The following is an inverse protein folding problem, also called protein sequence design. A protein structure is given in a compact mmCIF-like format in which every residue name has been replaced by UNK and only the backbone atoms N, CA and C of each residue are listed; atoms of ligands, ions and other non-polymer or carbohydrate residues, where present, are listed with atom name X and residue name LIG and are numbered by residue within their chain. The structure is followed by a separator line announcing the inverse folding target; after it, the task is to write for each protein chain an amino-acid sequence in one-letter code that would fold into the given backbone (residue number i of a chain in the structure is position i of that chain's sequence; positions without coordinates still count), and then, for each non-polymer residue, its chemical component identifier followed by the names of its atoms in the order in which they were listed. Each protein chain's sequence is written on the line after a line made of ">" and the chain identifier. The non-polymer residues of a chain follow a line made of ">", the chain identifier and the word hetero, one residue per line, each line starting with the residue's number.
data_IF_146897014326
#
_entry.id   IF_146897014326
#
_cell.length_a   1.000
_cell.length_b   1.000
_cell.length_c   1.000
_cell.angle_alpha   90.00
_cell.angle_beta   90.00
_cell.angle_gamma   90.00
#
_symmetry.space_group_name_H-M   'P 1'
#
loop_
_entity.id
_entity.type
_entity.pdbx_description
1 polymer ?
#
# COMPACT_ATOMS: atom_id res chain seq x y z
N UNK A 1 -19.71 2.59 16.12
CA UNK A 1 -20.01 1.44 17.03
C UNK A 1 -19.71 0.34 16.52
N UNK A 2 -18.23 -0.06 17.81
CA UNK A 2 -17.83 -1.39 18.07
C UNK A 2 -18.83 -2.42 18.32
N UNK A 3 -18.47 -3.63 17.25
CA UNK A 3 -19.86 -4.42 17.02
C UNK A 3 -18.62 -5.98 17.20
N UNK A 4 -19.43 -6.56 18.48
CA UNK A 4 -18.42 -8.09 18.18
C UNK A 4 -19.21 -8.91 17.19
N UNK A 5 -18.07 -9.96 16.62
CA UNK A 5 -18.22 -10.76 15.76
C UNK A 5 -19.68 -11.63 15.86
N UNK A 6 -20.12 -12.14 17.47
CA UNK A 6 -20.77 -13.20 17.80
C UNK A 6 -22.38 -12.54 18.36
N UNK A 7 -22.31 -10.83 18.13
CA UNK A 7 -23.36 -10.01 18.47
C UNK A 7 -24.96 -10.27 17.32
N UNK A 8 -25.72 -10.97 18.37
CA UNK A 8 -27.54 -11.49 17.61
C UNK A 8 -27.73 -10.59 15.87
N UNK A 9 -27.35 -10.67 15.13
CA UNK A 9 -28.17 -10.39 13.74
C UNK A 9 -26.78 -9.60 12.96
N UNK A 10 -25.44 -9.77 13.56
CA UNK A 10 -24.35 -9.49 12.61
C UNK A 10 -24.25 -11.12 11.72
N UNK A 11 -23.85 -10.86 10.73
CA UNK A 11 -23.73 -12.19 10.07
C UNK A 11 -22.11 -11.62 8.61
N UNK A 12 -21.50 -12.22 8.19
CA UNK A 12 -20.80 -12.48 6.94
C UNK A 12 -21.29 -13.40 6.16
N UNK A 13 -22.21 -12.57 5.02
CA UNK A 13 -23.03 -12.71 4.19
C UNK A 13 -22.47 -13.72 2.66
N UNK A 14 -20.77 -12.86 2.96
CA UNK A 14 -20.47 -13.61 1.48
C UNK A 14 -18.93 -13.37 1.55
N UNK A 15 -17.78 -14.29 1.29
CA UNK A 15 -16.66 -14.28 1.68
C UNK A 15 -16.19 -13.60 0.55
N UNK A 16 -15.30 -12.71 -0.22
CA UNK A 16 -14.92 -12.09 -1.49
C UNK A 16 -13.61 -12.71 -1.86
N UNK A 17 -13.27 -13.88 -2.96
CA UNK A 17 -11.80 -13.69 -2.96
C UNK A 17 -11.50 -12.63 -3.76
N UNK A 18 -10.41 -12.37 -4.03
CA UNK A 18 -9.14 -11.41 -4.72
C UNK A 18 -7.97 -11.85 -5.44
N UNK A 19 -7.12 -10.84 -6.56
CA UNK A 19 -6.11 -11.35 -6.82
C UNK A 19 -5.33 -11.89 -6.01
N UNK A 20 -5.21 -11.56 -4.71
CA UNK A 20 -4.36 -11.50 -3.62
C UNK A 20 -5.38 -11.69 -2.03
N UNK A 21 -4.41 -12.82 -1.44
CA UNK A 21 -5.55 -13.37 -0.21
C UNK A 21 -5.37 -11.64 0.74
N UNK A 22 -6.47 -11.21 0.80
CA UNK A 22 -7.16 -10.70 1.86
C UNK A 22 -8.45 -11.22 2.42
N UNK A 23 -8.60 -10.69 3.99
CA UNK A 23 -9.99 -11.11 4.37
C UNK A 23 -10.92 -10.10 4.28
N UNK A 24 -11.39 -10.26 2.79
CA UNK A 24 -12.74 -9.58 2.34
C UNK A 24 -14.16 -10.25 2.45
N UNK A 25 -14.94 -9.26 2.84
CA UNK A 25 -16.29 -10.01 2.98
C UNK A 25 -17.48 -9.38 3.13
N UNK A 26 -18.53 -9.46 2.41
CA UNK A 26 -19.78 -8.39 2.81
C UNK A 26 -20.13 -8.99 4.03
N UNK A 27 -20.86 -7.95 4.39
CA UNK A 27 -21.67 -7.90 5.99
C UNK A 27 -22.67 -7.39 5.43
N UNK A 28 -23.79 -8.00 6.63
CA UNK A 28 -25.29 -7.92 6.95
C UNK A 28 -25.07 -8.02 8.39
N UNK A 29 -25.71 -6.40 9.05
CA UNK A 29 -26.71 -6.22 9.93
C UNK A 29 -28.65 -6.60 9.73
N UNK A 30 -28.81 -7.54 10.48
CA UNK A 30 -30.20 -7.89 10.83
C UNK A 30 -30.56 -7.81 12.22
N UNK A 31 -31.81 -6.84 12.36
CA UNK A 31 -32.35 -6.38 13.49
C UNK A 31 -30.79 -6.51 15.01
N UNK A 32 -29.54 -6.19 14.42
CA UNK A 32 -28.67 -6.09 15.10
C UNK A 32 -28.43 -4.77 16.55
N UNK A 33 -28.94 -5.73 17.50
CA UNK A 33 -28.81 -4.18 18.51
C UNK A 33 -27.20 -3.96 19.18
N UNK A 34 -27.02 -3.05 19.46
CA UNK A 34 -25.31 -2.68 19.68
C UNK A 34 -25.78 -1.82 20.83
N UNK A 35 -25.22 -2.18 22.18
CA UNK A 35 -25.53 -0.93 23.35
C UNK A 35 -24.38 0.47 22.98
N UNK A 36 -25.42 1.61 23.63
CA UNK A 36 -24.61 2.66 23.75
C UNK A 36 -23.28 3.10 23.88
N UNK A 37 -22.73 1.95 24.88
CA UNK A 37 -21.77 2.50 25.50
C UNK A 37 -20.61 1.89 24.46
N UNK A 38 -20.97 0.95 23.27
CA UNK A 38 -19.91 0.68 22.21
C UNK A 38 -20.19 1.81 20.91
N UNK A 39 -20.36 3.02 21.02
CA UNK A 39 -20.72 3.67 20.19
C UNK A 39 -19.34 4.93 20.25
N UNK A 40 -18.53 4.82 19.16
CA UNK A 40 -17.25 5.53 18.79
C UNK A 40 -17.33 6.53 18.69
N UNK A 41 -17.21 8.40 19.60
CA UNK A 41 -17.14 9.29 19.35
C UNK A 41 -18.71 9.86 19.90
N UNK A 42 -19.15 10.59 19.39
CA UNK A 42 -20.37 11.41 19.70
C UNK A 42 -21.26 11.41 18.16
N UNK A 43 -22.70 11.54 18.42
CA UNK A 43 -23.61 11.25 17.31
C UNK A 43 -23.32 12.10 16.89
N UNK A 44 -23.12 12.12 14.55
CA UNK A 44 -23.00 12.44 13.79
C UNK A 44 -21.40 12.92 13.75
N UNK A 45 -20.66 12.34 14.72
CA UNK A 45 -19.45 12.61 14.25
C UNK A 45 -18.76 11.42 13.28
N UNK A 46 -19.28 10.21 13.24
CA UNK A 46 -19.17 9.02 12.50
C UNK A 46 -17.96 9.05 10.80
N UNK A 47 -18.31 10.16 10.16
CA UNK A 47 -17.46 10.29 9.32
C UNK A 47 -16.09 11.21 9.43
N UNK A 48 -16.11 12.15 10.54
CA UNK A 48 -14.85 12.81 11.12
C UNK A 48 -13.89 11.84 11.62
N UNK A 49 -14.51 10.79 12.36
CA UNK A 49 -13.61 9.72 12.83
C UNK A 49 -13.12 8.58 11.75
N UNK A 50 -13.84 8.39 10.50
CA UNK A 50 -13.23 7.94 9.37
C UNK A 50 -12.24 8.21 8.98
N UNK A 51 -12.47 10.03 8.37
CA UNK A 51 -11.52 10.50 7.88
C UNK A 51 -10.20 10.75 8.60
N UNK A 52 -10.25 10.77 9.73
CA UNK A 52 -9.05 10.65 10.83
C UNK A 52 -8.12 9.21 10.88
N UNK A 53 -8.86 7.99 10.39
CA UNK A 53 -8.34 7.05 10.78
C UNK A 53 -7.74 6.64 9.28
N UNK A 54 -8.32 7.48 8.00
CA UNK A 54 -7.70 7.05 7.02
C UNK A 54 -6.15 7.41 6.56
N UNK A 55 -6.38 9.62 7.38
CA UNK A 55 -5.01 9.81 7.05
C UNK A 55 -4.03 8.81 8.12
N UNK A 56 -4.41 8.21 9.15
CA UNK A 56 -3.46 7.60 9.90
C UNK A 56 -3.26 6.18 9.31
N UNK A 57 -4.04 6.01 8.51
CA UNK A 57 -3.97 4.03 7.57
C UNK A 57 -3.02 4.42 6.26
N UNK A 58 -3.21 5.78 5.82
CA UNK A 58 -2.88 6.23 4.12
C UNK A 58 -1.05 5.47 4.67
N UNK A 59 -0.48 6.18 5.48
CA UNK A 59 0.55 6.33 6.01
C UNK A 59 1.30 4.69 6.02
N UNK A 60 0.48 4.01 6.77
CA UNK A 60 0.87 2.73 7.12
C UNK A 60 0.72 1.69 6.12
N UNK A 61 -0.08 2.49 5.67
CA UNK A 61 -0.17 1.08 3.77
C UNK A 61 1.14 2.03 3.17
N UNK A 62 0.97 3.13 2.94
CA UNK A 62 2.66 3.06 2.30
C UNK A 62 3.82 2.55 2.86
N UNK A 63 3.80 2.40 3.80
CA UNK A 63 5.10 2.39 4.90
C UNK A 63 4.70 0.49 4.12
N UNK A 64 4.06 -0.09 4.17
CA UNK A 64 3.19 -1.62 3.74
C UNK A 64 4.27 -2.01 2.08
N UNK A 65 3.76 -0.49 1.52
CA UNK A 65 4.31 -0.88 0.00
C UNK A 65 5.68 -0.70 -0.22
N UNK A 66 5.66 0.34 0.48
CA UNK A 66 7.72 0.35 1.05
C UNK A 66 8.15 -0.70 1.26
N UNK A 67 7.59 -1.85 2.11
CA UNK A 67 8.28 -3.04 2.29
C UNK A 67 8.51 -4.00 1.11
N UNK A 68 6.85 -3.91 0.72
CA UNK A 68 6.61 -4.62 -0.55
C UNK A 68 7.38 -4.37 -2.01
N UNK A 69 8.57 -3.16 -1.93
CA UNK A 69 9.33 -3.04 -2.74
C UNK A 69 10.83 -3.46 -2.06
N UNK A 70 11.12 -3.32 -1.33
CA UNK A 70 12.34 -4.01 -0.54
C UNK A 70 12.49 -5.05 -1.17
N UNK A 71 11.80 -5.84 -0.40
CA UNK A 71 12.10 -7.66 -0.95
C UNK A 71 12.34 -7.99 -2.37
N UNK A 72 11.37 -7.50 -3.37
CA UNK A 72 12.09 -7.55 -4.63
C UNK A 72 13.34 -7.23 -5.13
N UNK A 73 13.38 -5.72 -4.75
CA UNK A 73 14.82 -5.32 -5.04
C UNK A 73 15.56 -6.84 -4.23
N UNK A 74 15.60 -7.00 -3.36
CA UNK A 74 16.95 -7.70 -2.65
C UNK A 74 16.85 -9.18 -3.58
N UNK A 75 16.02 -9.63 -3.70
CA UNK A 75 15.54 -10.53 -4.80
C UNK A 75 16.18 -10.77 -5.83
N UNK A 76 15.71 -9.26 -6.57
CA UNK A 76 16.51 -8.81 -8.19
C UNK A 76 18.27 -8.55 -7.86
N UNK A 77 18.53 -8.59 -6.57
CA UNK A 77 20.05 -7.82 -6.58
C UNK A 77 20.84 -9.28 -6.71
N UNK A 78 20.13 -10.12 -5.61
CA UNK A 78 20.52 -11.48 -5.66
C UNK A 78 20.36 -12.25 -7.42
N UNK A 79 19.52 -12.55 -7.81
CA UNK A 79 19.23 -12.85 -9.15
C UNK A 79 20.02 -12.28 -10.00
N UNK A 80 20.39 -10.95 -10.06
CA UNK A 80 21.41 -10.26 -11.23
C UNK A 80 23.01 -11.23 -10.70
N UNK A 81 23.50 -11.27 -9.77
CA UNK A 81 24.62 -11.05 -9.31
C UNK A 81 24.84 -13.06 -9.43
N UNK A 82 23.21 -13.81 -9.56
CA UNK A 82 23.54 -15.28 -9.69
C UNK A 82 23.51 -15.42 -11.00
N UNK A 83 22.83 -15.57 -11.86
CA UNK A 83 22.16 -15.28 -13.08
C UNK A 83 23.16 -15.28 -14.11
N UNK A 84 24.09 -16.06 -14.98
CA UNK A 84 24.52 -16.23 -15.89
C UNK A 84 23.57 -16.11 -17.78
N UNK A 85 24.15 -15.50 -18.61
CA UNK A 85 23.55 -15.66 -19.41
C UNK A 85 24.68 -15.04 -20.25
N UNK A 86 24.75 -15.30 -21.61
CA UNK A 86 25.96 -14.70 -23.02
C UNK A 86 27.24 -14.99 -22.22
N UNK A 87 27.80 -15.42 -21.65
CA UNK A 87 28.76 -15.52 -20.67
C UNK A 87 29.26 -14.75 -19.76
N UNK A 88 28.49 -13.76 -19.46
CA UNK A 88 28.54 -12.94 -18.82
C UNK A 88 27.54 -13.10 -17.11
N UNK A 89 27.45 -11.80 -16.18
CA UNK A 89 26.07 -12.13 -15.03
C UNK A 89 25.31 -11.11 -15.24
N UNK A 90 23.98 -11.12 -15.42
CA UNK A 90 22.89 -10.43 -15.39
C UNK A 90 23.40 -9.10 -14.65
N UNK A 91 24.03 -8.88 -13.78
CA UNK A 91 24.01 -7.42 -13.13
C UNK A 91 25.56 -6.83 -14.57
N UNK A 92 26.29 -7.84 -15.19
CA UNK A 92 26.82 -6.94 -16.16
C UNK A 92 26.40 -5.90 -17.48
N UNK A 93 25.48 -6.51 -17.10
CA UNK A 93 24.49 -5.92 -18.33
C UNK A 93 23.98 -4.57 -18.07
N UNK A 94 24.29 -3.56 -18.43
CA UNK A 94 23.99 -1.70 -18.53
C UNK A 94 22.73 -2.00 -18.59
N UNK A 95 21.89 -2.38 -18.74
CA UNK A 95 20.07 -2.46 -18.78
C UNK A 95 19.54 -3.07 -17.78
N UNK A 96 20.42 -4.14 -17.26
CA UNK A 96 20.11 -4.35 -15.74
C UNK A 96 20.42 -3.58 -14.71
N UNK A 97 21.60 -2.62 -14.51
CA UNK A 97 22.39 -1.67 -14.06
C UNK A 97 21.01 -0.68 -13.84
N UNK A 98 21.02 0.31 -14.77
CA UNK A 98 19.45 0.96 -14.94
C UNK A 98 18.48 0.84 -14.07
N UNK A 99 17.90 -0.51 -14.70
CA UNK A 99 16.71 -0.80 -13.82
C UNK A 99 16.89 -0.95 -12.21
N UNK A 100 18.11 -1.42 -12.06
CA UNK A 100 18.00 -1.88 -10.62
C UNK A 100 18.75 -0.64 -9.73
N UNK A 101 18.82 0.60 -10.38
CA UNK A 101 19.29 2.06 -10.15
C UNK A 101 18.04 2.53 -9.84
N UNK A 102 16.96 2.52 -10.92
CA UNK A 102 15.86 3.26 -10.81
C UNK A 102 14.96 2.34 -9.60
N UNK A 103 15.06 0.99 -9.81
CA UNK A 103 13.79 0.86 -8.25
C UNK A 103 14.63 1.51 -7.02
N UNK A 104 16.21 1.47 -6.67
CA UNK A 104 16.51 1.94 -5.25
C UNK A 104 15.81 3.22 -5.76
N UNK A 105 16.35 4.36 -5.91
CA UNK A 105 15.76 5.93 -5.88
C UNK A 105 14.35 5.88 -5.67
N UNK A 106 13.34 4.78 -6.87
CA UNK A 106 12.21 5.07 -6.16
C UNK A 106 11.86 4.33 -4.38
N UNK A 107 12.57 3.08 -4.35
CA UNK A 107 12.50 3.17 -2.76
C UNK A 107 12.73 4.01 -1.51
N UNK A 108 13.91 4.87 -2.00
CA UNK A 108 14.59 5.67 -1.52
C UNK A 108 13.87 6.95 -1.58
N UNK A 109 12.84 7.21 -1.99
CA UNK A 109 12.42 8.74 -2.46
C UNK A 109 10.88 8.44 -1.61
N UNK A 110 10.40 6.92 -1.87
CA UNK A 110 9.28 6.70 -1.29
C UNK A 110 9.62 6.46 0.54
N UNK A 111 10.72 6.05 0.47
CA UNK A 111 11.27 6.03 2.36
C UNK A 111 10.74 7.40 2.64
N UNK A 112 11.47 8.33 2.25
CA UNK A 112 11.79 9.97 2.46
C UNK A 112 10.00 10.67 3.11
N UNK A 113 9.44 10.15 1.79
CA UNK A 113 7.87 10.78 2.02
C UNK A 113 7.09 9.66 2.87
N UNK A 114 7.11 8.76 3.06
CA UNK A 114 6.65 7.88 4.33
C UNK A 114 6.80 8.65 5.75
N UNK A 115 8.11 8.79 5.87
CA UNK A 115 9.27 8.77 6.97
C UNK A 115 8.90 10.04 7.26
N UNK A 116 8.46 11.59 6.87
CA UNK A 116 8.01 12.97 6.50
C UNK A 116 6.65 12.86 7.15
N UNK A 117 6.07 11.91 6.41
CA UNK A 117 4.48 12.01 6.71
C UNK A 117 4.05 11.73 8.54
N UNK A 118 5.46 10.57 8.37
CA UNK A 118 4.84 9.90 9.98
C UNK A 118 5.85 10.92 11.47
N UNK A 119 7.48 11.26 10.95
CA UNK A 119 7.40 12.03 11.76
C UNK A 119 6.80 13.76 12.05
N UNK A 120 5.79 13.90 10.88
CA UNK A 120 4.76 15.46 11.06
C UNK A 120 3.94 14.84 11.68
N UNK A 121 3.30 13.89 11.85
CA UNK A 121 2.37 13.05 12.57
C UNK A 121 2.54 13.11 14.22
N UNK A 122 3.77 12.92 14.16
CA UNK A 122 4.70 12.97 15.72
C UNK A 122 4.54 13.81 16.78
N UNK A 123 4.89 15.11 15.72
CA UNK A 123 4.80 16.57 15.78
C UNK A 123 3.66 17.23 16.43
N UNK A 124 2.50 16.24 15.94
CA UNK A 124 0.84 16.66 16.44
C UNK A 124 0.51 17.71 14.84
N UNK A 125 1.10 17.48 13.88
CA UNK A 125 0.61 18.38 12.63
C UNK A 125 -0.43 17.75 12.46
N UNK A 126 -0.97 18.31 11.49
CA UNK A 126 -2.22 17.60 10.53
C UNK A 126 -0.85 17.43 8.89
N UNK A 127 -1.47 16.12 8.87
CA UNK A 127 -0.63 15.29 8.07
C UNK A 127 -1.60 14.91 6.96
N UNK A 128 -3.03 15.27 6.49
CA UNK A 128 -3.71 14.88 5.23
C UNK A 128 -3.09 14.94 3.73
N UNK A 129 -2.22 15.84 3.72
CA UNK A 129 -1.36 15.68 2.24
C UNK A 129 -0.28 15.35 2.15
N UNK A 130 0.37 14.90 3.42
CA UNK A 130 1.76 13.99 3.44
C UNK A 130 1.52 12.63 3.56
N UNK A 131 0.37 12.38 4.26
CA UNK A 131 0.05 11.36 4.25
C UNK A 131 -0.87 10.35 2.78
N UNK A 132 -1.17 11.48 1.95
CA UNK A 132 -1.65 10.85 0.48
C UNK A 132 -0.65 10.93 -0.36
N UNK A 133 0.58 12.19 -0.19
CA UNK A 133 1.82 12.00 -1.10
C UNK A 133 2.36 10.44 -0.49
N UNK A 134 2.92 10.34 0.51
CA UNK A 134 3.58 9.35 0.81
C UNK A 134 2.60 7.67 0.01
N UNK A 135 1.20 8.02 0.55
CA UNK A 135 0.27 6.46 -0.18
C UNK A 135 0.74 6.46 -1.78
N UNK A 136 0.86 7.70 -2.24
CA UNK A 136 0.47 7.78 -3.47
C UNK A 136 1.64 6.84 -4.14
N UNK A 137 2.96 7.66 -3.66
CA UNK A 137 4.30 7.86 -4.31
C UNK A 137 4.29 6.38 -4.41
N UNK A 138 4.56 5.70 -2.82
CA UNK A 138 4.72 4.33 -2.67
C UNK A 138 3.96 3.25 -3.08
N UNK A 139 3.11 3.56 -3.03
CA UNK A 139 2.00 2.12 -3.73
C UNK A 139 2.36 2.34 -4.88
N UNK A 140 2.41 3.44 -6.03
CA UNK A 140 2.58 3.13 -7.57
C UNK A 140 4.41 2.77 -7.32
N UNK A 141 5.11 3.38 -6.62
CA UNK A 141 6.75 3.35 -6.96
C UNK A 141 6.74 1.64 -6.58
N UNK A 142 6.49 1.11 -5.41
CA UNK A 142 6.44 -0.75 -5.43
C UNK A 142 6.22 -1.12 -6.56
N UNK A 143 4.81 -0.85 -6.98
CA UNK A 143 4.20 -1.38 -8.48
C UNK A 143 5.58 -1.41 -9.36
N UNK A 144 6.06 -0.57 -9.77
CA UNK A 144 6.90 -0.04 -10.84
C UNK A 144 8.39 -1.58 -10.35
N UNK A 145 8.58 -0.77 -9.03
CA UNK A 145 9.73 -1.64 -8.54
C UNK A 145 9.67 -3.55 -8.37
N UNK A 146 8.31 -4.12 -8.32
CA UNK A 146 8.00 -5.45 -8.27
C UNK A 146 7.83 -5.81 -9.43
N UNK A 147 7.66 -5.06 -10.72
CA UNK A 147 7.31 -5.34 -12.25
C UNK A 147 8.58 -5.55 -12.55
N UNK A 148 9.61 -4.79 -12.53
CA UNK A 148 11.29 -4.41 -13.00
C UNK A 148 11.87 -6.15 -12.19
N UNK A 149 11.49 -6.40 -11.10
CA UNK A 149 12.16 -7.64 -10.37
C UNK A 149 11.79 -8.83 -11.30
N UNK A 150 9.95 -8.70 -11.49
CA UNK A 150 9.66 -9.37 -12.46
C UNK A 150 10.48 -10.12 -13.78
N UNK A 151 10.51 -8.97 -14.73
CA UNK A 151 11.18 -8.81 -15.59
C UNK A 151 12.91 -9.13 -15.19
N UNK A 152 13.35 -8.91 -14.37
CA UNK A 152 15.05 -9.28 -14.26
C UNK A 152 14.31 -11.17 -13.76
N UNK A 153 13.83 -11.19 -13.01
CA UNK A 153 13.66 -13.20 -12.73
C UNK A 153 13.24 -13.60 -14.00
N UNK A 154 12.85 -13.19 -15.94
CA UNK A 154 12.19 -13.25 -16.48
C UNK A 154 10.83 -14.37 -16.43
N UNK A 155 11.24 -15.71 -17.26
CA UNK A 155 10.33 -16.63 -17.09
C UNK A 155 10.03 -17.20 -15.61
N UNK A 156 11.02 -17.07 -14.88
CA UNK A 156 11.20 -17.32 -13.22
C UNK A 156 10.05 -16.40 -12.65
N UNK A 157 10.04 -15.34 -12.98
CA UNK A 157 9.42 -14.16 -11.98
C UNK A 157 7.79 -14.38 -12.10
N UNK A 158 7.40 -15.38 -13.53
CA UNK A 158 5.79 -15.85 -13.53
C UNK A 158 5.39 -16.97 -12.88
N UNK A 159 6.49 -17.54 -12.63
CA UNK A 159 6.06 -18.71 -11.93
C UNK A 159 5.35 -18.57 -10.06
N UNK A 160 4.42 -19.05 -10.37
CA UNK A 160 2.97 -19.23 -9.05
C UNK A 160 4.10 -19.66 -7.84
N UNK A 161 4.54 -18.93 -6.71
CA UNK A 161 4.67 -19.32 -5.55
C UNK A 161 6.29 -18.48 -5.21
N UNK A 162 6.93 -17.56 -6.62
CA UNK A 162 7.62 -17.20 -6.68
C UNK A 162 7.25 -15.83 -5.50
N UNK A 163 8.54 -15.15 -4.97
CA UNK A 163 8.32 -14.24 -3.88
C UNK A 163 8.04 -13.40 -4.58
N UNK A 164 8.45 -12.92 -6.15
CA UNK A 164 8.49 -11.71 -7.15
C UNK A 164 6.58 -11.96 -7.54
N UNK A 165 6.69 -12.96 -7.91
CA UNK A 165 5.32 -13.24 -8.36
C UNK A 165 3.95 -13.08 -7.55
N UNK A 166 4.79 -13.76 -6.21
CA UNK A 166 3.85 -12.74 -4.94
C UNK A 166 3.37 -11.59 -5.21
N UNK A 167 4.45 -10.84 -4.87
CA UNK A 167 4.20 -9.69 -4.36
C UNK A 167 3.54 -8.71 -5.39
N UNK A 168 3.88 -9.14 -7.06
CA UNK A 168 3.01 -8.52 -7.62
C UNK A 168 1.40 -8.10 -8.07
N UNK A 169 0.71 -9.62 -7.24
CA UNK A 169 -0.53 -9.65 -7.17
C UNK A 169 -1.13 -9.08 -5.96
N UNK A 170 -0.33 -9.08 -4.49
CA UNK A 170 -0.37 -7.98 -3.60
C UNK A 170 -0.56 -6.67 -3.60
N UNK A 171 0.57 -6.42 -4.06
CA UNK A 171 1.03 -4.50 -4.36
C UNK A 171 -0.60 -4.52 -4.90
N UNK A 172 -1.20 -5.10 -5.97
CA UNK A 172 -2.48 -4.40 -6.84
C UNK A 172 -3.16 -3.84 -5.89
N UNK A 173 -4.06 -4.42 -4.99
CA UNK A 173 -4.64 -3.82 -4.04
C UNK A 173 -4.15 -2.62 -3.10
N UNK A 174 -2.79 -2.61 -2.78
CA UNK A 174 -2.93 -1.51 -2.11
C UNK A 174 -2.81 0.43 -3.33
N UNK A 175 -2.73 -0.10 -4.11
CA UNK A 175 -3.11 0.98 -5.37
C UNK A 175 -4.81 1.68 -4.92
N UNK A 176 -5.73 0.53 -4.79
CA UNK A 176 -7.16 0.55 -4.27
C UNK A 176 -7.57 0.95 -3.02
N UNK A 177 -6.97 0.60 -2.32
CA UNK A 177 -7.48 0.73 -0.88
C UNK A 177 -6.97 1.88 -0.32
N UNK A 178 -7.86 2.10 0.87
CA UNK A 178 -7.54 3.18 1.66
C UNK A 178 -7.62 4.69 0.58
N UNK A 179 -8.32 5.03 -0.45
CA UNK A 179 -7.99 5.62 -1.04
C UNK A 179 -7.43 5.21 -2.78
N UNK A 180 -7.79 5.04 -3.90
CA UNK A 180 -7.21 5.31 -4.83
C UNK A 180 -6.18 6.29 -5.31
N UNK A 181 -5.38 5.82 -6.13
CA UNK A 181 -4.44 6.34 -7.02
C UNK A 181 -5.23 7.87 -6.77
N UNK A 182 -6.09 8.08 -7.43
CA UNK A 182 -7.00 9.11 -8.71
C UNK A 182 -6.82 10.38 -6.95
N UNK A 183 -7.55 9.38 -5.67
CA UNK A 183 -7.92 10.22 -4.59
C UNK A 183 -7.49 10.61 -4.05
N UNK A 184 -6.15 10.19 -4.30
CA UNK A 184 -4.83 10.57 -3.42
C UNK A 184 -4.28 12.30 -4.41
N UNK A 185 -4.64 11.77 -5.45
CA UNK A 185 -4.16 13.33 -6.33
C UNK A 185 -5.15 14.25 -6.05
N UNK A 186 -6.62 13.95 -5.83
CA UNK A 186 -7.40 15.04 -5.26
C UNK A 186 -7.11 15.53 -4.23
N UNK A 187 -6.75 14.39 -3.33
CA UNK A 187 -6.57 14.87 -1.82
C UNK A 187 -5.57 15.98 -1.92
N UNK A 188 -4.43 15.47 -1.89
CA UNK A 188 -3.16 16.56 -2.62
C UNK A 188 -3.50 17.95 -3.19
N UNK A 189 -4.52 17.87 -3.99
CA UNK A 189 -4.83 19.17 -4.81
C UNK A 189 -5.14 20.13 -3.85
N UNK A 190 -6.35 19.60 -3.01
CA UNK A 190 -7.41 20.21 -2.37
C UNK A 190 -6.50 20.97 -1.29
N UNK A 191 -5.56 20.09 -0.94
CA UNK A 191 -4.79 20.76 0.54
C UNK A 191 -3.83 21.57 -0.15
N UNK A 192 -3.22 21.91 -1.32
CA UNK A 192 -2.37 22.56 -2.06
C UNK A 192 -3.36 23.98 -1.88
N UNK A 193 -4.71 23.75 -2.08
CA UNK A 193 -5.45 24.93 -3.46
C UNK A 193 -6.09 25.81 -1.95
N UNK A 194 -5.94 25.33 -0.66
CA UNK A 194 -6.15 25.64 0.52
C UNK A 194 -5.46 27.01 0.64
N UNK A 195 -4.28 27.04 0.34
CA UNK A 195 -3.48 27.98 0.62
C UNK A 195 -3.63 29.21 -0.21
N UNK A 196 -4.43 28.86 -1.43
CA UNK A 196 -4.22 30.03 -2.02
C UNK A 196 -5.34 31.29 -1.95
N UNK A 197 -6.43 30.98 -0.69
CA UNK A 197 -7.43 31.70 -0.70
C UNK A 197 -7.50 32.20 0.97
#
# INVERSE_FOLDING_TARGET
>A
FIVDADTPGFEIAERIDVIAPHPLARIRFTNCRVPLTQRVGEAGEGFKVAMRTLDVFRTSVAAAALGFARRPMDEALQRAKSRKMFNQRLADFQLTQAKLAQMATTIDSSALLVYRAAWQRDQGRNVTREAAMAKLTATEGAQQVIDAAVQIFGGLGVVSGQMVERLYREIRSLRIYEGATEVQQLIIARELLKDVT
#
